data_IF_573220326241
#
_entry.id   IF_573220326241
#
_cell.length_a   1.000
_cell.length_b   1.000
_cell.length_c   1.000
_cell.angle_alpha   90.00
_cell.angle_beta   90.00
_cell.angle_gamma   90.00
#
_symmetry.space_group_name_H-M   'P 1'
#
loop_
_entity.id
_entity.type
_entity.pdbx_description
1 polymer ?
#
# COMPACT_ATOMS: atom_id res chain seq x y z
N UNK A 1 -32.83 32.62 -5.20
CA UNK A 1 -31.76 32.85 -5.30
C UNK A 1 -31.46 33.50 -3.36
N UNK A 2 -30.35 32.38 -2.55
CA UNK A 2 -29.84 32.10 -1.11
C UNK A 2 -30.53 31.09 -0.60
N UNK A 3 -29.63 29.94 -0.33
CA UNK A 3 -29.56 29.13 0.33
C UNK A 3 -29.34 29.55 1.96
N UNK A 4 -29.94 28.14 2.66
CA UNK A 4 -29.22 27.38 3.78
C UNK A 4 -29.39 28.25 5.20
N UNK A 5 -29.70 28.26 6.62
CA UNK A 5 -29.44 26.66 7.22
C UNK A 5 -30.21 26.71 8.56
N UNK A 6 -30.78 25.24 8.47
CA UNK A 6 -31.80 25.17 9.85
C UNK A 6 -30.73 23.84 10.57
N UNK A 7 -30.47 23.68 11.50
CA UNK A 7 -29.85 22.95 12.74
C UNK A 7 -29.90 21.80 12.56
N UNK A 8 -28.92 20.64 12.68
CA UNK A 8 -28.67 19.81 14.65
C UNK A 8 -28.09 19.11 14.25
N UNK A 9 -27.30 19.16 15.50
CA UNK A 9 -26.42 18.29 16.38
C UNK A 9 -26.87 16.62 15.78
N UNK A 10 -25.64 15.87 15.70
CA UNK A 10 -25.47 14.63 16.23
C UNK A 10 -24.30 14.51 17.26
N UNK A 11 -24.48 13.57 18.16
CA UNK A 11 -23.31 12.85 19.30
C UNK A 11 -23.51 12.10 18.32
N UNK A 12 -22.06 11.12 18.11
CA UNK A 12 -21.58 9.70 18.09
C UNK A 12 -20.68 9.56 19.07
N UNK A 13 -20.72 9.09 20.43
CA UNK A 13 -20.64 7.80 21.00
C UNK A 13 -19.37 7.34 20.70
N UNK A 14 -18.39 7.04 22.02
CA UNK A 14 -17.06 6.50 22.38
C UNK A 14 -17.39 5.13 21.52
N UNK A 15 -16.46 4.73 21.40
CA UNK A 15 -15.67 3.78 20.62
C UNK A 15 -14.07 3.36 20.99
N UNK A 16 -13.81 3.24 22.34
CA UNK A 16 -13.26 1.69 22.40
C UNK A 16 -11.51 1.57 22.38
N UNK A 17 -10.64 1.48 23.37
CA UNK A 17 -9.35 1.21 23.12
C UNK A 17 -8.69 0.02 22.48
N UNK A 18 -8.68 0.46 20.64
CA UNK A 18 -8.24 -0.45 19.79
C UNK A 18 -6.81 0.22 19.20
N UNK A 19 -6.00 -0.19 19.38
CA UNK A 19 -4.10 -0.07 18.70
C UNK A 19 -4.05 1.13 18.19
N UNK A 20 -3.20 1.89 18.24
CA UNK A 20 -2.44 3.05 18.33
C UNK A 20 -1.25 2.17 17.56
N UNK A 21 -1.76 1.83 16.05
CA UNK A 21 -0.38 1.15 15.35
C UNK A 21 0.34 2.97 14.86
N UNK A 22 1.36 3.21 15.95
CA UNK A 22 2.11 4.57 15.70
C UNK A 22 2.58 4.44 14.53
N UNK A 23 2.33 5.00 13.28
CA UNK A 23 3.10 4.75 12.24
C UNK A 23 4.64 5.69 12.68
N UNK A 24 4.94 5.14 13.07
CA UNK A 24 6.61 6.14 13.81
C UNK A 24 7.58 5.83 12.79
N UNK A 25 7.45 5.18 11.85
CA UNK A 25 8.41 4.98 10.76
C UNK A 25 8.22 5.05 9.36
N UNK A 26 6.99 6.18 9.38
CA UNK A 26 7.00 6.74 7.85
C UNK A 26 7.41 8.19 7.48
N UNK A 27 8.44 8.42 8.56
CA UNK A 27 9.41 9.69 8.37
C UNK A 27 10.16 9.85 7.35
N UNK A 28 10.91 8.07 7.66
CA UNK A 28 12.49 7.99 6.97
C UNK A 28 11.64 7.54 4.99
N UNK A 29 11.53 8.62 4.75
CA UNK A 29 11.36 9.28 3.00
C UNK A 29 12.97 9.21 2.89
N UNK A 30 14.00 7.71 2.88
CA UNK A 30 14.98 7.77 2.18
C UNK A 30 14.83 8.03 0.25
N UNK A 31 15.36 8.20 -0.51
CA UNK A 31 15.10 9.25 -1.34
C UNK A 31 14.89 7.74 -2.72
N UNK A 32 14.07 8.06 -3.86
CA UNK A 32 13.48 7.40 -4.62
C UNK A 32 13.93 6.31 -5.67
N UNK A 33 15.73 5.75 -4.54
CA UNK A 33 16.47 4.95 -5.72
C UNK A 33 17.05 3.60 -4.78
N UNK A 34 16.64 3.22 -3.83
CA UNK A 34 17.15 2.19 -2.88
C UNK A 34 15.57 1.33 -3.19
N UNK A 35 15.89 0.30 -3.12
CA UNK A 35 14.74 -0.57 -3.66
C UNK A 35 14.84 -1.45 -2.11
N UNK A 36 13.96 -1.84 -1.33
CA UNK A 36 14.12 -2.14 0.02
C UNK A 36 14.58 -3.39 -0.41
N UNK A 37 15.69 -4.10 0.32
CA UNK A 37 16.38 -4.80 0.81
C UNK A 37 15.56 -6.58 1.12
N UNK A 38 14.82 -5.96 2.40
CA UNK A 38 14.39 -6.80 2.94
C UNK A 38 12.97 -6.40 3.74
N UNK A 39 11.95 -6.82 3.97
CA UNK A 39 10.71 -6.59 4.91
C UNK A 39 9.73 -6.86 4.30
N UNK A 40 8.48 -6.33 4.80
CA UNK A 40 7.05 -7.03 4.38
C UNK A 40 6.25 -5.05 4.07
N UNK A 41 5.71 -4.65 3.28
CA UNK A 41 5.24 -3.32 2.88
C UNK A 41 4.06 -3.44 2.47
N UNK A 42 3.37 -3.30 2.55
CA UNK A 42 1.97 -2.44 1.59
C UNK A 42 1.86 -2.12 -0.11
N UNK A 43 0.74 -2.77 0.13
CA UNK A 43 0.33 -1.91 -1.59
C UNK A 43 0.65 -0.89 -2.04
N UNK A 44 0.20 0.04 -0.79
CA UNK A 44 1.10 1.39 -1.08
C UNK A 44 2.02 1.72 -1.12
N UNK A 45 3.04 1.54 -0.59
CA UNK A 45 4.05 2.15 -0.64
C UNK A 45 4.59 1.65 -2.06
N UNK A 46 4.34 0.20 -2.48
CA UNK A 46 5.35 -0.25 -3.94
C UNK A 46 4.83 0.51 -4.75
N UNK A 47 3.19 1.23 -4.78
CA UNK A 47 2.24 1.43 -5.83
C UNK A 47 3.30 3.19 -5.69
N UNK A 48 3.78 3.53 -4.83
CA UNK A 48 4.80 5.26 -4.71
C UNK A 48 6.31 4.91 -5.03
N UNK A 49 6.52 3.53 -5.35
CA UNK A 49 7.81 3.36 -5.49
C UNK A 49 7.78 3.11 -6.71
N UNK A 50 6.82 2.50 -7.60
CA UNK A 50 6.71 2.45 -8.82
C UNK A 50 6.24 3.37 -9.57
N UNK A 51 5.37 4.40 -8.75
CA UNK A 51 5.04 5.75 -9.89
C UNK A 51 3.84 5.17 -10.27
N UNK A 52 2.35 4.35 -9.80
CA UNK A 52 1.81 3.42 -10.33
C UNK A 52 1.22 3.41 -9.02
N UNK A 53 -0.45 3.21 -9.72
CA UNK A 53 -1.51 2.73 -9.11
C UNK A 53 -1.37 1.45 -7.87
N UNK A 54 -1.89 1.88 -6.88
CA UNK A 54 -2.63 0.42 -5.88
C UNK A 54 -3.23 -0.98 -6.83
N UNK A 55 -4.59 -0.34 -7.38
CA UNK A 55 -4.46 -1.54 -8.31
C UNK A 55 -3.65 -1.83 -9.31
N UNK A 56 -2.78 -1.19 -9.99
CA UNK A 56 -1.77 -2.12 -10.91
C UNK A 56 -0.84 -2.73 -10.09
N UNK A 57 -0.95 -2.86 -8.74
CA UNK A 57 0.03 -3.23 -7.89
C UNK A 57 -0.77 -4.47 -7.20
N UNK A 58 -1.99 -4.39 -7.23
CA UNK A 58 -2.92 -5.49 -7.24
C UNK A 58 -2.83 -6.58 -8.24
N UNK A 59 -2.84 -6.05 -9.65
CA UNK A 59 -3.36 -6.57 -10.76
C UNK A 59 -2.04 -7.51 -10.95
N UNK A 60 -0.57 -6.92 -10.70
CA UNK A 60 0.61 -7.65 -10.55
C UNK A 60 0.36 -9.03 -9.28
N UNK A 61 -0.01 -8.55 -8.43
CA UNK A 61 -0.10 -9.38 -7.48
C UNK A 61 -0.70 -11.03 -7.98
N UNK A 62 -1.96 -10.64 -8.15
CA UNK A 62 -2.97 -11.58 -9.01
C UNK A 62 -2.58 -12.47 -10.42
N UNK A 63 -2.13 -11.39 -11.35
CA UNK A 63 -1.10 -12.08 -12.29
C UNK A 63 -0.45 -12.98 -12.31
N UNK A 64 0.75 -12.80 -11.57
CA UNK A 64 2.02 -13.19 -10.61
C UNK A 64 2.23 -13.97 -10.11
N UNK A 65 0.86 -14.31 -8.64
CA UNK A 65 0.91 -15.05 -7.70
C UNK A 65 1.38 -14.51 -6.88
N UNK A 66 1.73 -13.38 -6.55
CA UNK A 66 3.21 -12.62 -5.83
C UNK A 66 2.31 -12.96 -4.32
N UNK A 67 3.48 -13.91 -3.58
CA UNK A 67 2.92 -14.21 -2.32
C UNK A 67 2.81 -12.88 -1.80
N UNK A 68 1.66 -13.01 -0.55
CA UNK A 68 1.02 -11.65 0.55
C UNK A 68 0.26 -12.08 1.47
N UNK A 69 0.62 -11.31 2.57
CA UNK A 69 -0.32 -11.46 3.49
C UNK A 69 -1.08 -10.17 4.07
N UNK A 70 -2.54 -10.69 3.71
CA UNK A 70 -4.15 -10.36 3.96
C UNK A 70 -4.69 -10.96 3.45
N UNK A 71 -5.98 -10.37 4.11
CA UNK A 71 -7.17 -11.05 3.11
C UNK A 71 -7.92 -11.03 2.01
N UNK A 72 -7.09 -9.34 1.21
CA UNK A 72 -7.17 -9.93 0.05
C UNK A 72 -6.38 -8.37 -0.53
N UNK A 73 -5.93 -8.17 -1.60
CA UNK A 73 -4.92 -7.46 -2.34
C UNK A 73 -5.02 -6.42 -1.53
N UNK A 74 -6.07 -5.28 -1.68
CA UNK A 74 -5.89 -3.79 -1.51
C UNK A 74 -5.20 -4.01 -0.55
N UNK A 75 -5.56 -4.66 0.71
CA UNK A 75 -5.37 -4.42 2.34
C UNK A 75 -3.75 -5.49 2.59
N UNK A 76 -3.38 -5.85 1.52
CA UNK A 76 -2.42 -6.88 2.10
C UNK A 76 -0.61 -6.19 1.86
N UNK A 77 -0.20 -7.26 2.24
CA UNK A 77 1.15 -7.33 2.66
C UNK A 77 1.82 -7.54 2.07
N UNK A 78 3.68 -7.40 1.46
CA UNK A 78 4.16 -8.02 0.54
C UNK A 78 5.37 -8.21 0.73
N UNK A 79 6.13 -9.84 0.87
CA UNK A 79 7.66 -9.60 1.41
C UNK A 79 8.70 -8.91 0.55
N UNK A 80 9.00 -7.64 -0.05
CA UNK A 80 10.77 -7.46 -0.61
C UNK A 80 10.84 -8.51 -1.19
N UNK A 81 11.66 -9.48 -1.17
CA UNK A 81 12.01 -10.52 -1.67
C UNK A 81 11.12 -10.83 -2.50
N UNK A 82 9.95 -11.15 -2.52
CA UNK A 82 9.38 -12.06 -3.60
C UNK A 82 8.65 -10.93 -4.26
N UNK A 83 8.32 -9.98 -3.94
CA UNK A 83 8.57 -8.54 -5.18
C UNK A 83 9.01 -8.13 -5.78
N UNK A 84 10.49 -7.79 -5.42
CA UNK A 84 11.42 -7.33 -5.92
C UNK A 84 12.02 -8.89 -7.14
N UNK A 85 11.88 -10.24 -6.65
CA UNK A 85 12.34 -11.26 -7.18
C UNK A 85 11.21 -11.34 -8.76
N UNK A 86 9.96 -11.29 -8.52
CA UNK A 86 9.15 -10.99 -9.74
C UNK A 86 9.46 -9.93 -10.96
N UNK A 87 9.96 -8.60 -9.88
CA UNK A 87 9.95 -7.27 -10.49
C UNK A 87 11.20 -7.18 -11.82
N UNK A 88 12.46 -8.37 -11.09
CA UNK A 88 13.80 -9.02 -11.84
C UNK A 88 13.21 -9.79 -13.11
N UNK A 89 12.55 -10.77 -12.99
CA UNK A 89 11.93 -11.47 -13.55
C UNK A 89 11.21 -10.64 -15.08
N UNK A 90 10.51 -10.25 -14.54
CA UNK A 90 9.79 -8.94 -15.85
C UNK A 90 10.98 -7.73 -16.31
N UNK A 91 11.73 -7.69 -15.85
CA UNK A 91 12.48 -6.93 -16.47
C UNK A 91 13.85 -7.21 -17.49
N UNK A 92 14.21 -8.82 -16.51
CA UNK A 92 15.15 -9.45 -17.87
C UNK A 92 14.47 -10.22 -18.71
N UNK A 93 13.16 -10.13 -18.82
CA UNK A 93 12.73 -10.63 -20.12
C UNK A 93 12.67 -9.45 -21.32
N UNK A 94 12.86 -8.23 -21.08
CA UNK A 94 12.89 -7.07 -21.94
C UNK A 94 13.77 -6.68 -22.18
N UNK A 95 14.68 -7.43 -22.40
CA UNK A 95 16.39 -7.05 -22.62
C UNK A 95 16.91 -7.64 -23.66
N UNK A 96 16.33 -8.96 -23.98
CA UNK A 96 16.50 -9.56 -25.15
C UNK A 96 15.79 -9.21 -26.21
#
# INVERSE_FOLDING_TARGET
MTDTNTSHDTEIGSIDKGISYQNSDQENFKPRWQLPESGIYAVSYWAKMYDVTEKTICEWIVKHKIPFIGSAAKNSFIDAHDFLTYMRREYKENDE
#
